data_IF_492740438233
#
_entry.id   IF_492740438233
#
_cell.length_a   1.000
_cell.length_b   1.000
_cell.length_c   1.000
_cell.angle_alpha   90.00
_cell.angle_beta   90.00
_cell.angle_gamma   90.00
#
_symmetry.space_group_name_H-M   'P 1'
#
loop_
_entity.id
_entity.type
_entity.pdbx_description
1 polymer ?
#
# COMPACT_ATOMS: atom_id res chain seq x y z
N UNK A 1 -3.78 -24.01 -14.70
CA UNK A 1 -2.83 -23.37 -14.11
C UNK A 1 -1.26 -23.87 -15.43
N UNK A 2 -1.07 -25.18 -15.22
CA UNK A 2 -0.20 -25.48 -16.79
C UNK A 2 -0.43 -25.01 -18.45
N UNK A 3 -1.66 -24.66 -18.60
CA UNK A 3 -2.15 -23.83 -19.70
C UNK A 3 -1.73 -23.19 -19.93
N UNK A 4 -1.84 -21.82 -18.86
CA UNK A 4 -1.76 -20.85 -19.27
C UNK A 4 -0.04 -20.31 -19.21
N UNK A 5 0.65 -20.99 -18.48
CA UNK A 5 2.23 -20.62 -18.48
C UNK A 5 2.57 -21.34 -19.70
N UNK A 6 2.07 -22.12 -20.31
CA UNK A 6 2.43 -22.75 -21.96
C UNK A 6 1.93 -21.88 -23.24
N UNK A 7 0.47 -21.57 -22.68
CA UNK A 7 0.24 -20.44 -23.38
C UNK A 7 0.79 -18.94 -23.59
N UNK A 8 1.37 -18.59 -22.52
CA UNK A 8 2.13 -17.41 -22.77
C UNK A 8 3.71 -17.87 -22.82
N UNK A 9 4.13 -19.29 -22.95
CA UNK A 9 5.67 -19.14 -22.87
C UNK A 9 6.12 -18.69 -21.85
N UNK A 10 5.31 -18.62 -20.69
CA UNK A 10 6.27 -18.54 -19.21
C UNK A 10 7.03 -19.53 -18.51
N UNK A 11 8.46 -19.27 -18.02
CA UNK A 11 8.93 -20.75 -17.08
C UNK A 11 8.23 -20.78 -15.94
N UNK A 12 7.80 -20.44 -15.23
CA UNK A 12 6.90 -20.22 -14.06
C UNK A 12 5.97 -18.95 -13.77
N UNK A 13 4.77 -19.07 -12.94
CA UNK A 13 3.84 -18.51 -12.31
C UNK A 13 4.16 -18.26 -11.16
N UNK A 14 4.62 -16.85 -10.43
CA UNK A 14 4.51 -16.39 -9.12
C UNK A 14 3.16 -15.65 -8.54
N UNK A 15 3.08 -16.26 -7.44
CA UNK A 15 1.93 -15.65 -6.71
C UNK A 15 2.07 -15.52 -5.41
N UNK A 16 1.87 -14.34 -5.08
CA UNK A 16 2.05 -13.53 -3.35
C UNK A 16 0.65 -13.34 -3.19
N UNK A 17 0.22 -14.31 -2.66
CA UNK A 17 -1.12 -14.20 -1.89
C UNK A 17 -1.37 -13.06 -0.91
N UNK A 18 -2.51 -11.86 -0.98
CA UNK A 18 -2.86 -11.07 -0.31
C UNK A 18 -3.78 -11.43 1.11
N UNK A 19 -3.43 -10.46 1.59
CA UNK A 19 -4.70 -10.46 2.81
C UNK A 19 -6.13 -11.37 2.25
N UNK A 20 -6.20 -12.29 3.02
CA UNK A 20 -7.84 -13.25 2.54
C UNK A 20 -8.60 -12.67 3.54
N UNK A 21 -9.58 -11.95 3.59
CA UNK A 21 -11.02 -11.97 4.30
C UNK A 21 -11.99 -13.06 4.18
N UNK A 22 -11.44 -14.26 3.82
CA UNK A 22 -12.12 -14.92 3.80
C UNK A 22 -12.00 -16.19 5.03
N UNK A 23 -12.73 -16.83 5.59
CA UNK A 23 -12.71 -17.78 6.11
C UNK A 23 -11.70 -18.92 6.36
N UNK A 24 -11.14 -19.51 5.00
CA UNK A 24 -10.15 -20.30 4.96
C UNK A 24 -9.38 -19.87 3.73
N UNK A 25 -7.84 -19.07 3.98
CA UNK A 25 -6.94 -19.26 2.85
C UNK A 25 -6.48 -20.07 2.31
N UNK A 26 -6.05 -20.49 0.63
CA UNK A 26 -6.50 -21.20 -0.37
C UNK A 26 -4.74 -21.80 0.52
N UNK A 27 -4.65 -23.51 -0.17
CA UNK A 27 -3.26 -23.85 0.23
C UNK A 27 -2.90 -24.16 -1.01
N UNK A 28 -1.87 -23.36 -0.61
CA UNK A 28 -0.55 -23.24 -2.74
C UNK A 28 -0.56 -24.67 -2.56
N UNK A 29 0.02 -25.54 -1.65
CA UNK A 29 0.72 -26.86 -2.23
C UNK A 29 -0.14 -27.69 -2.66
N UNK A 30 -1.66 -28.05 -2.31
CA UNK A 30 -2.76 -28.27 -3.09
C UNK A 30 -2.74 -28.12 -4.70
N UNK A 31 -2.22 -26.75 -4.71
CA UNK A 31 -2.46 -26.06 -5.75
C UNK A 31 -1.16 -26.53 -6.92
N UNK A 32 -0.42 -26.95 -6.47
CA UNK A 32 1.27 -27.39 -6.61
C UNK A 32 2.20 -26.44 -6.78
N UNK A 33 1.89 -25.71 -5.97
CA UNK A 33 3.24 -24.21 -5.69
C UNK A 33 4.15 -24.50 -4.85
N UNK A 34 5.18 -24.54 -4.65
CA UNK A 34 6.21 -24.16 -3.81
C UNK A 34 6.69 -22.79 -3.14
N UNK A 35 6.92 -22.95 -1.76
CA UNK A 35 7.98 -22.02 -1.37
C UNK A 35 9.07 -20.99 -2.09
N UNK A 36 9.10 -19.46 -2.59
CA UNK A 36 9.91 -18.55 -2.87
C UNK A 36 10.88 -17.99 -2.22
N UNK A 37 11.99 -18.00 -2.12
CA UNK A 37 12.54 -17.23 -1.12
C UNK A 37 12.73 -16.06 -1.45
N UNK A 38 12.58 -15.55 -2.22
CA UNK A 38 11.60 -14.51 -2.98
C UNK A 38 10.65 -13.55 -3.11
N UNK A 39 10.62 -12.52 -2.41
CA UNK A 39 9.06 -11.64 -2.21
C UNK A 39 9.24 -10.38 -3.57
N UNK A 40 8.07 -10.09 -3.82
CA UNK A 40 7.85 -8.83 -4.55
C UNK A 40 7.28 -7.96 -3.74
N UNK A 41 6.37 -8.67 -3.33
CA UNK A 41 5.56 -7.56 -1.89
C UNK A 41 6.23 -8.17 -0.52
N UNK A 42 6.15 -6.94 -0.01
CA UNK A 42 6.44 -6.89 1.20
C UNK A 42 5.73 -7.84 2.09
N UNK A 43 6.20 -8.76 3.09
CA UNK A 43 5.77 -10.19 3.32
C UNK A 43 5.47 -9.53 4.99
N UNK A 44 5.14 -8.39 5.30
CA UNK A 44 4.81 -7.90 6.93
C UNK A 44 3.82 -6.37 6.07
N UNK A 45 2.65 -6.93 6.89
CA UNK A 45 1.57 -5.87 6.60
C UNK A 45 1.57 -5.34 7.52
N UNK A 46 1.20 -4.09 7.92
CA UNK A 46 0.58 -3.50 9.04
C UNK A 46 -1.13 -3.33 8.62
N UNK A 47 -1.91 -3.86 9.02
CA UNK A 47 -3.44 -3.60 9.10
C UNK A 47 -4.13 -3.14 9.86
N UNK A 48 -4.83 -1.92 9.61
CA UNK A 48 -5.94 -1.10 11.00
C UNK A 48 -7.44 -1.39 10.05
N UNK A 49 -7.73 -1.84 11.52
CA UNK A 49 -9.67 -2.34 10.92
C UNK A 49 -10.16 -0.35 11.14
N UNK A 50 -10.45 -0.43 10.26
CA UNK A 50 -11.66 1.39 10.59
C UNK A 50 -12.87 1.31 10.68
N UNK A 51 -13.30 -0.02 11.25
CA UNK A 51 -14.71 -0.24 11.44
C UNK A 51 -15.45 0.71 12.64
N UNK A 52 -14.48 1.40 13.72
CA UNK A 52 -15.09 1.80 14.79
C UNK A 52 -14.72 3.13 14.49
N UNK A 53 -15.41 4.33 15.11
CA UNK A 53 -15.36 5.87 15.30
C UNK A 53 -13.66 6.26 15.77
N UNK A 54 -13.73 7.69 15.24
CA UNK A 54 -12.13 8.08 15.12
C UNK A 54 -11.68 7.90 16.87
N UNK A 55 -12.50 8.02 18.00
CA UNK A 55 -12.00 7.78 19.34
C UNK A 55 -11.39 6.55 19.41
N UNK A 56 -12.63 5.54 19.17
CA UNK A 56 -12.36 4.38 19.75
C UNK A 56 -10.44 3.45 18.77
N UNK A 57 -10.30 4.12 17.34
CA UNK A 57 -9.44 4.19 16.69
C UNK A 57 -7.91 4.75 17.21
N UNK A 58 -8.60 6.23 17.49
CA UNK A 58 -7.43 6.63 18.11
C UNK A 58 -6.77 5.89 19.67
N UNK A 59 -7.93 5.61 20.27
CA UNK A 59 -7.87 4.50 21.67
C UNK A 59 -6.46 3.09 21.52
N UNK A 60 -6.89 2.79 20.20
CA UNK A 60 -5.92 1.52 19.74
C UNK A 60 -4.34 1.86 19.53
N UNK A 61 -3.80 3.19 19.56
CA UNK A 61 -2.79 3.57 18.76
C UNK A 61 -2.09 3.42 19.90
N UNK A 62 -0.60 3.91 20.30
CA UNK A 62 -0.08 3.81 21.18
C UNK A 62 -0.11 5.47 21.89
N UNK A 63 0.43 5.88 23.21
CA UNK A 63 0.43 6.80 23.62
C UNK A 63 1.10 7.86 22.87
N UNK A 64 2.35 7.57 22.65
CA UNK A 64 3.37 8.60 21.84
C UNK A 64 2.37 8.95 20.17
N UNK A 65 2.27 7.82 19.31
CA UNK A 65 1.22 8.43 18.32
C UNK A 65 0.18 9.40 18.50
N UNK A 66 -0.81 9.05 19.39
CA UNK A 66 -1.94 10.13 19.86
C UNK A 66 -1.09 11.14 20.16
N UNK A 67 -0.61 11.13 21.08
CA UNK A 67 0.47 12.64 21.41
C UNK A 67 0.67 13.10 19.77
N UNK A 68 1.15 12.89 18.82
CA UNK A 68 1.79 13.75 17.99
C UNK A 68 0.33 13.95 16.59
N UNK A 69 -0.65 13.01 16.83
CA UNK A 69 -1.81 13.42 15.82
C UNK A 69 -2.66 14.84 16.39
N UNK A 70 -2.53 14.68 17.89
CA UNK A 70 -2.89 15.83 18.62
C UNK A 70 -2.10 17.10 18.18
N UNK A 71 -0.93 16.87 18.25
CA UNK A 71 0.31 18.26 18.30
C UNK A 71 0.24 18.96 16.96
N UNK A 72 0.03 17.96 15.91
CA UNK A 72 0.13 17.85 14.11
C UNK A 72 -1.13 18.84 14.46
N UNK A 73 -2.61 18.81 14.48
CA UNK A 73 -4.03 19.41 14.56
C UNK A 73 -3.35 21.22 15.61
N UNK A 74 -2.78 21.13 16.55
CA UNK A 74 -2.93 22.19 17.42
C UNK A 74 -1.19 23.31 16.56
N UNK A 75 -0.65 22.68 15.59
CA UNK A 75 0.41 22.92 15.16
C UNK A 75 -0.51 24.03 13.61
N UNK A 76 -1.50 23.59 13.82
CA UNK A 76 -1.95 24.12 12.37
C UNK A 76 -2.14 23.46 11.44
N UNK A 77 -1.88 22.57 11.15
CA UNK A 77 -1.51 21.60 9.62
C UNK A 77 -3.19 20.62 9.14
N UNK A 78 -3.22 21.34 7.94
CA UNK A 78 -4.46 20.67 7.48
C UNK A 78 -4.39 19.98 6.32
N UNK A 79 -5.38 19.01 6.54
CA UNK A 79 -5.67 17.86 5.37
C UNK A 79 -6.51 18.31 4.59
N UNK A 80 -6.18 18.00 2.88
CA UNK A 80 -7.45 18.31 1.99
C UNK A 80 -7.41 16.70 0.88
N UNK A 81 -8.56 16.52 0.54
CA UNK A 81 -8.49 15.65 -0.70
C UNK A 81 -8.00 16.36 -1.96
N UNK A 82 -6.85 15.93 -2.69
CA UNK A 82 -6.18 16.18 -3.64
C UNK A 82 -6.48 16.13 -4.94
N UNK A 83 -6.14 16.45 -5.71
CA UNK A 83 -6.56 16.03 -7.72
C UNK A 83 -5.48 15.79 -8.40
N UNK A 84 -5.76 15.48 -9.38
CA UNK A 84 -4.80 15.75 -10.58
C UNK A 84 -3.71 16.45 -10.60
N UNK A 85 -4.08 17.83 -10.51
CA UNK A 85 -3.25 18.77 -10.50
C UNK A 85 -1.92 19.16 -9.34
N UNK A 86 -2.40 18.32 -8.58
CA UNK A 86 -1.62 18.28 -7.25
C UNK A 86 -0.61 17.33 -7.43
N UNK A 87 -0.62 16.13 -8.04
CA UNK A 87 0.28 15.51 -8.49
C UNK A 87 2.02 15.96 -8.85
N UNK A 88 2.24 17.08 -9.43
CA UNK A 88 3.51 17.44 -9.26
C UNK A 88 3.97 17.75 -7.73
N UNK A 89 2.99 18.54 -6.93
CA UNK A 89 3.67 18.98 -5.50
C UNK A 89 3.98 17.37 -4.66
N UNK A 90 3.17 16.78 -4.90
CA UNK A 90 3.51 15.28 -4.30
C UNK A 90 4.55 14.51 -4.89
N UNK A 91 4.93 14.43 -6.42
CA UNK A 91 6.66 13.71 -6.73
C UNK A 91 7.29 15.01 -6.34
N UNK A 92 7.51 16.06 -5.61
CA UNK A 92 8.59 17.05 -5.59
C UNK A 92 8.69 16.75 -4.02
N UNK A 93 7.66 16.03 -3.09
CA UNK A 93 7.61 15.37 -1.65
C UNK A 93 8.56 14.23 -1.42
N UNK A 94 8.16 13.23 -2.90
CA UNK A 94 8.65 12.27 -2.75
C UNK A 94 9.97 11.90 -2.91
N UNK A 95 10.44 12.66 -3.94
CA UNK A 95 11.69 13.19 -4.69
C UNK A 95 12.79 13.93 -3.11
N UNK A 96 12.23 15.00 -2.35
CA UNK A 96 13.14 15.20 -1.23
C UNK A 96 13.00 13.92 -0.29
N UNK A 97 12.05 13.19 -0.37
CA UNK A 97 11.99 12.14 1.01
C UNK A 97 13.10 10.65 0.52
N UNK A 98 13.18 10.68 -1.10
CA UNK A 98 14.20 9.33 -1.09
C UNK A 98 15.46 10.33 -1.31
N UNK A 99 15.52 10.98 -1.66
CA UNK A 99 16.78 11.84 -0.97
C UNK A 99 17.15 11.81 0.09
N UNK A 100 17.03 12.20 0.63
CA UNK A 100 17.07 12.19 2.58
C UNK A 100 17.30 10.72 2.78
N UNK A 101 16.35 10.10 2.42
CA UNK A 101 16.11 8.47 3.22
C UNK A 101 17.02 7.40 2.30
N UNK A 102 17.50 7.71 1.48
CA UNK A 102 18.53 6.85 0.09
C UNK A 102 17.18 5.94 -0.81
N UNK A 103 16.30 6.20 -1.05
CA UNK A 103 15.71 4.98 -1.78
C UNK A 103 15.04 5.58 -2.72
N UNK A 104 15.08 4.52 -3.66
CA UNK A 104 14.25 4.62 -5.24
C UNK A 104 13.16 5.36 -5.36
N UNK A 105 12.91 6.49 -6.23
CA UNK A 105 11.26 6.84 -6.27
C UNK A 105 10.97 7.05 -7.65
N UNK A 106 9.54 6.37 -8.13
CA UNK A 106 9.38 6.30 -9.55
C UNK A 106 9.46 7.60 -9.56
N UNK A 107 8.93 7.75 -11.27
CA UNK A 107 8.99 8.80 -12.16
C UNK A 107 8.08 9.41 -11.68
N UNK A 108 7.64 11.07 -12.13
CA UNK A 108 6.47 11.74 -12.06
C UNK A 108 5.66 10.87 -13.31
N UNK A 109 5.62 10.78 -14.21
CA UNK A 109 4.99 9.79 -15.26
C UNK A 109 4.61 8.93 -14.64
N UNK A 110 4.86 8.48 -13.89
CA UNK A 110 4.35 6.95 -13.53
C UNK A 110 3.34 7.06 -12.77
N UNK A 111 3.32 8.59 -11.80
CA UNK A 111 2.06 8.89 -10.86
C UNK A 111 1.37 9.30 -11.35
N UNK A 112 0.97 9.81 -12.38
CA UNK A 112 0.18 11.02 -13.12
C UNK A 112 -0.35 9.89 -13.96
N UNK A 113 0.19 8.88 -14.45
CA UNK A 113 -0.86 7.41 -14.99
C UNK A 113 -1.34 6.55 -14.62
N UNK A 114 -1.41 6.88 -13.18
CA UNK A 114 -2.05 5.90 -11.60
C UNK A 114 -3.12 6.85 -11.07
N UNK A 115 -3.25 7.93 -11.13
CA UNK A 115 -4.04 9.29 -10.98
C UNK A 115 -5.27 9.11 -11.31
N UNK A 116 -6.57 8.42 -11.13
CA UNK A 116 -7.33 8.23 -11.87
C UNK A 116 -7.96 9.39 -10.85
N UNK A 117 -9.13 10.18 -11.37
CA UNK A 117 -10.30 10.94 -10.82
C UNK A 117 -10.94 9.90 -9.94
N UNK A 118 -11.10 10.24 -8.70
CA UNK A 118 -12.21 9.43 -7.58
C UNK A 118 -13.68 9.92 -7.88
N UNK A 119 -14.13 9.22 -8.56
CA UNK A 119 -15.33 8.87 -8.80
C UNK A 119 -15.80 9.38 -7.56
N UNK A 120 -17.06 9.95 -6.91
CA UNK A 120 -17.58 10.36 -6.04
C UNK A 120 -18.42 8.90 -5.85
N UNK A 121 -18.63 8.75 -4.86
CA UNK A 121 -19.80 7.47 -3.85
C UNK A 121 -20.98 8.09 -4.16
#
# INVERSE_FOLDING_TARGET
>A
MARAVRKHRAVFLKWEPGLYDHAAPPDPAALGFRPSAQTVQPPRTVVLDLTADDDAILARMNQGTRRKIRQSHKAGVRTFEAAARDVPRFCDLMTATGTRNDFGVHSAAYYQARVRPVRPA
#
